data_IF_058795378624
#
_entry.id   IF_058795378624
#
_cell.length_a   1.000
_cell.length_b   1.000
_cell.length_c   1.000
_cell.angle_alpha   90.00
_cell.angle_beta   90.00
_cell.angle_gamma   90.00
#
_symmetry.space_group_name_H-M   'P 1'
#
loop_
_entity.id
_entity.type
_entity.pdbx_description
1 polymer ?
#
# COMPACT_ATOMS: atom_id res chain seq x y z
N UNK A 1 -2.92 5.23 -9.11
CA UNK A 1 -2.28 5.66 -7.74
C UNK A 1 -1.13 4.26 -7.32
N UNK A 2 -1.40 2.77 -7.26
CA UNK A 2 -0.13 2.10 -7.45
C UNK A 2 1.13 2.43 -8.41
N UNK A 3 0.50 2.32 -9.94
CA UNK A 3 1.09 3.26 -10.67
C UNK A 3 2.28 4.08 -10.85
N UNK A 4 2.23 5.01 -10.13
CA UNK A 4 2.52 6.15 -9.78
C UNK A 4 3.55 5.75 -8.04
N UNK A 5 3.37 4.86 -7.26
CA UNK A 5 4.13 4.40 -6.61
C UNK A 5 5.26 3.72 -7.07
N UNK A 6 5.36 2.84 -7.88
CA UNK A 6 6.36 2.20 -8.42
C UNK A 6 7.21 2.24 -9.98
N UNK A 7 6.50 3.72 -10.61
CA UNK A 7 7.27 4.23 -11.86
C UNK A 7 8.58 4.43 -11.73
N UNK A 8 9.11 5.36 -10.53
CA UNK A 8 10.47 5.69 -10.52
C UNK A 8 11.52 4.66 -10.54
N UNK A 9 11.49 3.90 -9.91
CA UNK A 9 12.34 2.55 -9.96
C UNK A 9 13.20 1.90 -11.77
N UNK A 10 12.12 1.64 -11.67
CA UNK A 10 12.57 1.07 -13.12
C UNK A 10 13.46 1.74 -14.25
N UNK A 11 13.21 3.11 -13.94
CA UNK A 11 14.08 4.74 -14.95
C UNK A 11 15.12 4.97 -14.35
N UNK A 12 15.14 4.45 -12.86
CA UNK A 12 16.14 5.39 -12.07
C UNK A 12 17.41 5.41 -13.02
N UNK A 13 18.08 4.87 -13.42
CA UNK A 13 19.57 4.77 -14.37
C UNK A 13 19.28 6.25 -15.00
N UNK A 14 18.44 5.97 -16.04
CA UNK A 14 18.20 7.31 -16.99
C UNK A 14 17.72 8.82 -16.50
N UNK A 15 17.08 8.83 -15.14
CA UNK A 15 16.65 9.67 -14.56
C UNK A 15 18.24 10.23 -14.00
N UNK A 16 18.90 9.39 -13.27
CA UNK A 16 20.07 9.96 -12.88
C UNK A 16 21.03 10.63 -13.96
N UNK A 17 21.07 10.20 -14.96
CA UNK A 17 21.92 10.39 -15.88
C UNK A 17 21.46 11.83 -16.44
N UNK A 18 20.14 11.83 -16.67
CA UNK A 18 19.27 12.86 -17.28
C UNK A 18 19.56 14.42 -16.32
N UNK A 19 19.08 13.88 -15.32
CA UNK A 19 19.20 14.85 -13.91
C UNK A 19 20.16 14.97 -13.46
N UNK A 20 21.81 14.52 -13.93
CA UNK A 20 23.23 14.60 -13.51
C UNK A 20 23.12 14.82 -12.09
N UNK A 21 22.15 13.43 -11.59
CA UNK A 21 22.27 13.43 -10.26
C UNK A 21 23.09 11.96 -9.59
N UNK A 22 23.49 11.59 -8.51
CA UNK A 22 24.10 10.01 -8.01
C UNK A 22 22.49 9.18 -8.40
N UNK A 23 22.59 8.23 -8.52
CA UNK A 23 21.56 7.01 -7.96
C UNK A 23 20.68 7.41 -7.27
N UNK A 24 21.45 7.38 -6.05
CA UNK A 24 21.12 7.83 -4.57
C UNK A 24 19.84 8.44 -4.33
N UNK A 25 20.49 9.44 -5.61
CA UNK A 25 19.40 10.97 -5.21
C UNK A 25 18.02 10.63 -5.72
N UNK A 26 17.99 9.97 -6.90
CA UNK A 26 17.18 9.44 -7.60
C UNK A 26 15.79 8.98 -7.00
N UNK A 27 16.53 8.35 -5.01
CA UNK A 27 15.70 7.78 -4.30
C UNK A 27 14.70 8.63 -3.47
N UNK A 28 14.89 10.13 -3.73
CA UNK A 28 13.91 10.99 -3.10
C UNK A 28 13.22 11.88 -4.21
N UNK A 29 12.81 11.13 -4.80
CA UNK A 29 11.61 11.07 -5.81
C UNK A 29 10.68 10.31 -5.26
N UNK A 30 11.21 9.37 -5.13
CA UNK A 30 10.13 8.18 -4.46
C UNK A 30 10.01 8.61 -2.51
N UNK A 31 10.90 9.27 -2.36
CA UNK A 31 10.50 9.90 -0.94
C UNK A 31 9.46 11.17 -0.63
N UNK A 32 9.94 11.98 -1.74
CA UNK A 32 9.10 13.11 -2.35
C UNK A 32 7.44 12.66 -2.42
N UNK A 33 6.83 11.94 -2.84
CA UNK A 33 5.76 10.80 -3.65
C UNK A 33 5.08 10.41 -1.66
N UNK A 34 6.06 9.37 -1.20
CA UNK A 34 5.69 9.27 0.09
C UNK A 34 5.51 10.14 1.28
N UNK A 35 6.25 11.02 1.27
CA UNK A 35 5.91 12.24 2.43
C UNK A 35 4.31 12.97 1.96
N UNK A 36 4.47 12.97 0.98
CA UNK A 36 3.03 14.36 0.86
C UNK A 36 1.71 12.97 0.58
N UNK A 37 2.02 11.36 0.37
CA UNK A 37 1.33 10.69 0.51
C UNK A 37 0.91 10.16 1.82
N UNK A 38 1.98 10.36 2.70
CA UNK A 38 1.50 10.01 4.26
C UNK A 38 0.72 11.43 4.83
N UNK A 39 1.40 12.37 4.65
CA UNK A 39 0.37 13.41 5.20
C UNK A 39 -1.12 13.68 4.59
N UNK A 40 -1.53 13.04 3.49
CA UNK A 40 -2.73 13.31 2.88
C UNK A 40 -3.36 11.95 3.68
N UNK A 41 -2.68 10.76 4.03
CA UNK A 41 -3.79 10.34 4.32
C UNK A 41 -5.01 10.54 5.26
N UNK A 42 -5.31 11.21 6.67
CA UNK A 42 -6.29 10.93 7.24
C UNK A 42 -6.98 12.61 6.83
N UNK A 43 -5.94 13.67 6.47
CA UNK A 43 -6.74 14.79 6.11
C UNK A 43 -7.88 14.38 4.65
N UNK A 44 -6.89 13.53 3.69
CA UNK A 44 -7.73 12.90 2.65
C UNK A 44 -8.67 11.86 2.75
N UNK A 45 -8.59 11.39 3.81
CA UNK A 45 -9.88 10.66 4.36
C UNK A 45 -11.15 11.43 4.74
N UNK A 46 -10.77 12.37 5.09
CA UNK A 46 -11.99 13.51 6.14
C UNK A 46 -12.71 14.15 5.08
N UNK A 47 -11.93 14.57 4.20
CA UNK A 47 -12.11 14.93 2.72
C UNK A 47 -13.41 13.86 2.01
N UNK A 48 -12.67 12.56 1.68
CA UNK A 48 -14.03 11.20 1.37
C UNK A 48 -14.74 11.22 2.26
N UNK A 49 -14.75 11.05 3.29
CA UNK A 49 -15.95 11.65 4.55
C UNK A 49 -16.85 12.81 4.27
N UNK A 50 -16.51 13.61 3.86
CA UNK A 50 -17.11 14.95 3.99
C UNK A 50 -18.02 15.41 2.18
N UNK A 51 -16.81 14.62 1.38
CA UNK A 51 -17.22 15.07 -0.45
C UNK A 51 -17.45 13.80 -1.27
N UNK A 52 -17.40 12.80 -0.56
CA UNK A 52 -17.54 11.54 -1.07
C UNK A 52 -16.35 11.17 -2.40
N UNK A 53 -15.94 9.46 -2.04
CA UNK A 53 -15.21 8.74 -2.77
C UNK A 53 -15.20 9.27 -4.13
N UNK A 54 -16.08 9.63 -4.91
CA UNK A 54 -15.85 9.62 -6.62
C UNK A 54 -15.45 10.87 -6.99
N UNK A 55 -15.87 12.21 -6.11
CA UNK A 55 -15.25 13.72 -6.65
C UNK A 55 -13.92 13.37 -5.93
N UNK A 56 -13.34 12.57 -4.81
CA UNK A 56 -12.27 12.54 -4.69
C UNK A 56 -11.35 12.22 -5.03
N UNK A 57 -11.77 11.34 -5.67
CA UNK A 57 -11.26 10.29 -6.83
C UNK A 57 -10.43 10.84 -7.90
N UNK A 58 -11.32 11.66 -8.50
CA UNK A 58 -11.45 12.46 -9.70
C UNK A 58 -10.55 13.21 -9.64
N UNK A 59 -10.23 14.07 -8.51
CA UNK A 59 -9.80 15.08 -7.48
C UNK A 59 -8.16 14.50 -7.72
N UNK A 60 -8.08 13.35 -7.47
CA UNK A 60 -6.74 12.83 -7.18
C UNK A 60 -6.10 12.00 -8.56
N UNK A 61 -6.75 11.64 -9.64
CA UNK A 61 -6.39 11.61 -10.67
C UNK A 61 -6.38 12.94 -11.40
N UNK A 62 -6.94 13.81 -11.52
CA UNK A 62 -6.18 15.13 -11.62
C UNK A 62 -5.32 15.62 -11.17
N UNK A 63 -4.92 15.51 -10.00
CA UNK A 63 -3.78 15.97 -8.83
C UNK A 63 -2.44 15.05 -9.53
N UNK A 64 -2.49 13.46 -9.48
CA UNK A 64 -1.43 13.26 -10.02
C UNK A 64 -1.15 12.90 -11.35
N UNK A 65 -2.25 13.48 -12.23
CA UNK A 65 -2.04 13.91 -13.69
C UNK A 65 -1.13 14.94 -13.59
N UNK A 66 -1.60 16.37 -12.57
CA UNK A 66 -0.74 17.26 -12.91
C UNK A 66 0.93 17.38 -12.43
N UNK A 67 0.97 16.87 -11.32
CA UNK A 67 2.33 15.86 -10.61
C UNK A 67 3.45 15.67 -11.61
N UNK A 68 2.79 14.77 -12.34
CA UNK A 68 3.27 14.26 -13.28
C UNK A 68 3.72 14.77 -14.65
N UNK A 69 2.85 15.89 -14.95
CA UNK A 69 2.86 16.74 -16.19
C UNK A 69 3.81 18.29 -15.78
N UNK A 70 3.94 18.77 -14.61
CA UNK A 70 5.44 19.45 -13.54
C UNK A 70 6.41 19.06 -14.09
N UNK A 71 6.75 17.48 -13.94
CA UNK A 71 7.96 16.94 -13.80
C UNK A 71 8.36 16.76 -14.91
N UNK A 72 7.61 16.53 -16.13
CA UNK A 72 7.67 16.57 -17.72
C UNK A 72 8.27 18.27 -18.34
N UNK A 73 8.05 19.08 -17.84
CA UNK A 73 7.98 20.45 -18.38
C UNK A 73 9.58 20.89 -18.63
N UNK A 74 10.33 20.41 -17.80
CA UNK A 74 11.89 20.65 -18.58
C UNK A 74 12.71 19.01 -17.72
N UNK A 75 13.84 19.02 -17.70
CA UNK A 75 14.82 18.02 -17.54
C UNK A 75 15.46 18.70 -16.15
N UNK A 76 14.78 18.55 -15.45
CA UNK A 76 15.39 19.33 -13.91
C UNK A 76 14.90 18.24 -12.98
N UNK A 77 16.12 18.27 -12.01
CA UNK A 77 15.71 17.00 -10.77
C UNK A 77 14.74 18.11 -9.74
N UNK A 78 14.67 19.19 -9.98
CA UNK A 78 13.86 20.19 -8.89
C UNK A 78 12.29 19.70 -9.14
N UNK A 79 12.30 19.67 -10.53
CA UNK A 79 10.68 20.11 -10.73
C UNK A 79 10.31 18.39 -10.64
N UNK A 80 11.31 17.33 -10.90
CA UNK A 80 11.24 15.95 -10.66
C UNK A 80 10.75 15.70 -9.13
N UNK A 81 11.35 16.25 -8.48
CA UNK A 81 11.06 16.43 -6.69
C UNK A 81 9.69 16.75 -6.72
N UNK A 82 9.59 18.03 -7.25
CA UNK A 82 8.00 18.54 -7.29
C UNK A 82 6.55 18.27 -7.57
N UNK A 83 7.13 17.56 -8.86
CA UNK A 83 6.15 16.82 -9.31
C UNK A 83 5.56 15.86 -8.58
N UNK A 84 6.49 14.89 -7.97
CA UNK A 84 6.38 13.74 -7.17
C UNK A 84 5.80 13.87 -5.66
N UNK A 85 5.96 15.54 -5.08
CA UNK A 85 5.11 15.70 -4.34
C UNK A 85 3.53 16.21 -4.49
N UNK A 86 3.60 16.71 -5.26
CA UNK A 86 2.14 17.05 -6.34
C UNK A 86 1.47 15.62 -6.16
N UNK A 87 2.22 14.63 -7.15
CA UNK A 87 1.49 13.55 -7.27
C UNK A 87 1.31 12.80 -5.70
N UNK A 88 2.34 12.80 -5.57
CA UNK A 88 1.93 11.96 -4.01
C UNK A 88 0.39 12.62 -2.70
N UNK A 89 0.13 13.65 -2.93
CA UNK A 89 -0.99 14.11 -2.35
C UNK A 89 -2.17 13.47 -3.44
N UNK A 90 -2.22 13.76 -4.57
CA UNK A 90 -3.23 12.61 -5.05
C UNK A 90 -3.27 11.13 -4.89
N UNK A 91 -2.02 10.62 -4.77
CA UNK A 91 -1.91 9.32 -4.31
C UNK A 91 -2.45 9.13 -3.19
N UNK A 92 -2.49 9.93 -1.88
CA UNK A 92 -2.53 9.85 -0.77
C UNK A 92 -4.27 9.89 -0.59
N UNK A 93 -5.06 10.97 -1.39
CA UNK A 93 -6.20 11.22 -1.76
C UNK A 93 -6.95 9.76 -2.24
N UNK A 94 -6.25 9.14 -3.28
CA UNK A 94 -6.59 8.38 -4.28
C UNK A 94 -6.62 7.07 -3.45
N UNK A 95 -6.02 7.00 -2.64
CA UNK A 95 -6.08 5.71 -1.67
C UNK A 95 -7.13 5.31 -0.85
N UNK A 96 -7.34 6.46 -0.01
CA UNK A 96 -8.59 6.14 1.02
C UNK A 96 -10.05 6.57 -0.15
N UNK A 97 -9.62 6.98 -1.26
CA UNK A 97 -11.10 7.39 -1.72
C UNK A 97 -11.73 6.07 -2.61
N UNK A 98 -10.30 4.94 -3.07
CA UNK A 98 -10.78 4.26 -4.12
C UNK A 98 -11.26 3.06 -2.67
N UNK A 99 -10.56 2.94 -1.68
CA UNK A 99 -11.06 1.97 -0.51
C UNK A 99 -12.59 2.28 -0.50
N UNK A 100 -12.79 3.43 0.10
CA UNK A 100 -14.34 4.14 0.49
C UNK A 100 -14.85 3.46 -0.42
N UNK A 101 -14.85 3.95 -1.78
CA UNK A 101 -15.72 4.22 -3.14
C UNK A 101 -16.09 2.34 -3.26
N UNK A 102 -14.98 1.09 -2.83
CA UNK A 102 -15.46 -0.04 -3.16
C UNK A 102 -16.13 -0.44 -2.30
N UNK A 103 -16.00 0.40 -0.62
CA UNK A 103 -17.10 0.33 0.02
C UNK A 103 -18.64 0.82 0.10
N UNK A 104 -18.92 2.23 -0.83
CA UNK A 104 -20.26 2.59 -0.90
C UNK A 104 -20.67 1.97 -2.26
N UNK A 105 -20.16 1.33 -3.12
CA UNK A 105 -20.40 0.48 -4.45
C UNK A 105 -20.69 -0.95 -4.32
N UNK A 106 -19.83 -1.67 -3.79
CA UNK A 106 -19.67 -3.25 -3.73
C UNK A 106 -20.41 -3.68 -2.32
N UNK A 107 -19.70 -2.81 -1.79
CA UNK A 107 -19.80 -3.51 -0.07
C UNK A 107 -19.44 -4.96 0.62
N UNK A 108 -18.25 -5.32 -0.38
CA UNK A 108 -17.93 -6.64 0.14
C UNK A 108 -16.63 -6.43 0.56
N UNK A 109 -16.01 -7.00 1.65
CA UNK A 109 -14.57 -7.62 1.94
C UNK A 109 -13.60 -8.15 0.73
N UNK A 110 -14.46 -9.00 0.32
CA UNK A 110 -13.42 -9.76 -1.24
C UNK A 110 -13.49 -8.60 -2.22
N UNK A 111 -14.37 -6.97 -2.25
CA UNK A 111 -13.37 -6.17 -3.33
C UNK A 111 -12.86 -5.77 -3.02
N UNK A 112 -13.09 -5.29 -0.93
CA UNK A 112 -11.47 -4.40 -0.75
C UNK A 112 -10.10 -5.35 -1.23
N UNK A 113 -10.27 -6.45 -0.89
CA UNK A 113 -9.18 -7.39 -1.16
C UNK A 113 -8.73 -6.94 -2.92
N UNK A 114 -9.76 -7.60 -4.14
CA UNK A 114 -9.45 -7.38 -4.78
C UNK A 114 -8.81 -5.55 -5.04
N UNK A 115 -9.35 -4.43 -4.29
CA UNK A 115 -9.04 -3.02 -4.74
C UNK A 115 -7.38 -3.06 -3.91
N UNK A 116 -7.01 -3.92 -2.71
CA UNK A 116 -5.82 -3.90 -2.35
C UNK A 116 -4.76 -4.44 -3.46
N UNK A 117 -5.52 -5.59 -3.90
CA UNK A 117 -4.12 -6.31 -5.32
C UNK A 117 -3.86 -5.49 -6.73
N UNK A 118 -5.25 -4.34 -6.77
CA UNK A 118 -4.83 -3.64 -7.74
C UNK A 118 -3.78 -3.11 -7.65
N UNK A 119 -4.09 -2.44 -6.64
CA UNK A 119 -3.22 -1.05 -6.10
C UNK A 119 -1.31 -1.73 -6.24
N UNK A 120 -1.16 -3.40 -5.69
CA UNK A 120 0.20 -3.80 -6.07
C UNK A 120 0.45 -4.00 -7.43
N UNK A 121 -0.77 -4.22 -8.16
CA UNK A 121 -0.63 -4.78 -9.82
C UNK A 121 -0.40 -3.55 -10.33
N UNK A 122 -1.00 -2.06 -9.97
CA UNK A 122 -0.37 -0.68 -10.71
C UNK A 122 0.96 -0.63 -10.57
N UNK A 123 1.70 -1.05 -9.67
CA UNK A 123 3.10 -0.88 -9.05
C UNK A 123 4.09 -2.20 -10.13
N UNK A 124 3.34 -2.94 -10.26
CA UNK A 124 3.96 -4.09 -10.81
C UNK A 124 3.34 -4.10 -12.37
N UNK A 125 2.79 -3.09 -12.72
CA UNK A 125 2.49 -2.74 -14.06
C UNK A 125 3.32 -1.79 -14.44
N UNK A 126 4.10 -0.98 -13.66
CA UNK A 126 4.89 0.52 -13.75
C UNK A 126 6.39 0.03 -14.29
N UNK A 127 6.65 -1.22 -13.19
CA UNK A 127 7.64 -2.46 -13.33
C UNK A 127 8.12 -2.71 -14.43
N UNK A 128 7.24 -3.13 -15.27
CA UNK A 128 6.71 -3.63 -16.14
C UNK A 128 6.90 -3.10 -17.55
N UNK A 129 5.89 -2.16 -17.93
CA UNK A 129 6.04 -1.26 -19.01
C UNK A 129 6.50 0.11 -19.25
N UNK A 130 7.14 0.85 -17.55
CA UNK A 130 8.15 2.20 -17.75
C UNK A 130 9.45 1.40 -18.60
N UNK A 131 10.67 0.56 -18.34
CA UNK A 131 11.89 0.05 -19.17
C UNK A 131 11.53 -0.49 -21.02
N UNK A 132 10.29 -0.70 -21.23
CA UNK A 132 9.59 -0.63 -22.48
C UNK A 132 9.43 0.08 -22.84
N UNK A 133 9.17 1.50 -22.22
CA UNK A 133 8.49 2.91 -23.43
C UNK A 133 10.36 3.64 -22.91
N UNK A 134 11.05 3.29 -22.18
CA UNK A 134 12.60 4.32 -22.19
C UNK A 134 13.07 4.37 -23.98
N UNK A 135 13.38 3.11 -24.29
CA UNK A 135 13.39 3.68 -25.55
C UNK A 135 13.12 4.76 -26.06
N UNK A 136 11.74 4.94 -26.36
CA UNK A 136 11.28 5.90 -26.81
C UNK A 136 11.46 7.12 -26.35
N UNK A 137 11.11 7.39 -25.07
CA UNK A 137 10.58 8.21 -24.13
C UNK A 137 11.97 9.12 -23.27
N UNK A 138 12.72 8.01 -23.42
CA UNK A 138 14.03 8.29 -22.06
C UNK A 138 13.27 8.75 -20.30
N UNK A 139 14.83 9.57 -19.98
CA UNK A 139 13.84 9.79 -18.73
C UNK A 139 12.18 10.21 -18.43
N UNK A 140 11.69 10.64 -19.54
CA UNK A 140 10.15 11.18 -19.66
C UNK A 140 9.36 9.77 -19.12
N UNK A 141 9.93 8.40 -19.59
CA UNK A 141 9.13 7.67 -19.77
C UNK A 141 8.07 7.19 -17.98
N UNK A 142 9.46 7.27 -17.22
CA UNK A 142 8.38 6.88 -15.66
C UNK A 142 7.22 8.23 -15.77
N UNK A 143 6.94 9.23 -16.20
CA UNK A 143 6.25 10.72 -15.85
C UNK A 143 5.16 10.26 -17.18
N UNK A 144 5.50 9.81 -18.25
CA UNK A 144 4.61 9.77 -19.93
C UNK A 144 3.86 8.48 -18.88
N UNK A 145 4.57 7.16 -18.72
CA UNK A 145 3.95 5.96 -19.13
C UNK A 145 2.38 6.63 -17.61
N UNK A 146 2.54 7.36 -16.09
CA UNK A 146 1.62 7.56 -15.22
C UNK A 146 1.04 8.33 -15.55
N UNK A 147 1.07 9.49 -16.10
CA UNK A 147 0.30 10.44 -16.93
C UNK A 147 -0.82 10.07 -18.04
N UNK A 148 -0.24 8.77 -18.77
CA UNK A 148 -1.61 7.98 -19.60
C UNK A 148 -2.33 7.24 -18.74
N UNK A 149 -1.91 6.31 -17.92
CA UNK A 149 -2.44 5.75 -17.04
C UNK A 149 -3.64 6.61 -16.15
N UNK A 150 -3.30 7.87 -15.35
CA UNK A 150 -4.02 8.33 -14.70
C UNK A 150 -4.97 9.13 -15.58
N UNK A 151 -4.87 9.52 -16.52
CA UNK A 151 -5.95 9.97 -17.76
C UNK A 151 -6.68 8.79 -18.48
N UNK A 152 -6.06 7.54 -18.72
CA UNK A 152 -7.23 6.55 -18.95
C UNK A 152 -8.48 6.58 -18.38
N UNK A 153 -7.82 6.03 -16.61
CA UNK A 153 -8.65 6.08 -15.40
C UNK A 153 -9.30 7.04 -15.39
N UNK A 154 -9.21 7.95 -15.57
CA UNK A 154 -9.83 9.62 -15.20
C UNK A 154 -11.06 9.32 -16.11
N UNK A 155 -10.80 9.35 -17.45
CA UNK A 155 -11.82 9.02 -18.76
C UNK A 155 -12.78 8.07 -18.48
N UNK A 156 -12.48 7.25 -18.13
CA UNK A 156 -13.44 5.72 -17.88
C UNK A 156 -14.03 6.03 -16.36
N UNK A 157 -13.52 7.03 -15.31
CA UNK A 157 -14.32 6.91 -14.06
C UNK A 157 -15.43 7.62 -14.22
N UNK A 158 -15.94 8.23 -14.80
CA UNK A 158 -17.49 8.56 -15.26
C UNK A 158 -18.82 7.71 -15.77
N UNK A 159 -17.68 6.43 -16.40
CA UNK A 159 -18.67 5.20 -16.66
C UNK A 159 -18.39 4.47 -15.41
N UNK A 160 -17.87 4.26 -14.28
CA UNK A 160 -17.98 4.06 -13.02
C UNK A 160 -19.48 4.50 -12.13
N UNK A 161 -20.24 2.91 -11.78
CA UNK A 161 -21.10 3.70 -10.69
C UNK A 161 -21.08 4.21 -9.82
N UNK A 162 -22.25 5.11 -9.66
CA UNK A 162 -22.16 6.35 -8.80
C UNK A 162 -22.21 5.72 -7.15
N UNK A 163 -21.27 6.17 -6.13
CA UNK A 163 -21.21 6.12 -5.18
C UNK A 163 -22.55 6.71 -4.47
N UNK A 164 -22.78 5.77 -3.45
CA UNK A 164 -24.40 6.48 -2.83
C UNK A 164 -23.91 7.79 -2.20
N UNK A 165 -25.49 8.67 -2.60
CA UNK A 165 -25.56 10.20 -2.62
C UNK A 165 -25.21 10.21 -0.63
N UNK A 166 -23.82 10.77 -0.68
CA UNK A 166 -23.77 11.47 1.01
C UNK A 166 -24.72 12.62 1.46
N UNK A 167 -25.40 11.08 2.64
CA UNK A 167 -26.61 11.44 3.35
C UNK A 167 -26.16 12.70 4.66
N UNK A 168 -27.26 13.19 5.52
CA UNK A 168 -27.01 13.83 6.55
C UNK A 168 -25.65 13.25 7.59
N UNK A 169 -25.90 12.33 7.50
CA UNK A 169 -24.48 11.53 7.95
C UNK A 169 -23.36 11.73 7.83
N UNK A 170 -23.13 11.77 6.72
CA UNK A 170 -21.66 12.39 6.03
C UNK A 170 -21.26 13.44 6.84
N UNK A 171 -22.02 14.23 6.31
CA UNK A 171 -21.77 15.84 6.81
C UNK A 171 -21.18 15.75 8.13
N UNK A 172 -21.84 15.14 9.83
CA UNK A 172 -21.31 14.87 10.98
C UNK A 172 -20.16 14.30 10.69
N UNK A 173 -20.02 13.25 9.70
CA UNK A 173 -18.77 12.14 9.91
C UNK A 173 -17.19 12.98 9.88
N UNK A 174 -17.46 14.57 9.15
CA UNK A 174 -16.67 15.34 8.30
C UNK A 174 -15.85 16.15 10.10
N UNK A 175 -16.79 16.21 10.74
CA UNK A 175 -16.30 16.63 12.10
C UNK A 175 -15.62 15.90 13.30
N UNK A 176 -15.67 15.14 12.79
CA UNK A 176 -14.34 14.04 13.83
C UNK A 176 -13.11 14.30 13.74
N UNK A 177 -12.19 14.95 14.76
CA UNK A 177 -11.35 15.15 15.33
C UNK A 177 -10.62 14.18 15.11
N UNK A 178 -9.23 14.21 14.45
CA UNK A 178 -8.06 13.53 14.16
C UNK A 178 -7.45 13.03 15.53
N UNK A 179 -7.94 13.72 16.42
CA UNK A 179 -7.63 13.15 17.82
C UNK A 179 -8.01 12.13 18.27
N UNK A 180 -9.19 12.35 18.31
CA UNK A 180 -10.29 10.62 18.41
C UNK A 180 -10.06 9.12 17.71
N UNK A 181 -9.79 9.25 16.25
CA UNK A 181 -8.79 8.40 15.79
C UNK A 181 -7.89 8.20 16.62
N UNK A 182 -6.75 8.92 16.84
CA UNK A 182 -5.91 8.01 17.82
C UNK A 182 -6.20 7.69 19.01
N UNK A 183 -6.99 8.30 19.59
CA UNK A 183 -7.13 7.86 20.72
C UNK A 183 -8.25 6.97 20.92
N UNK A 184 -8.73 6.18 19.72
CA UNK A 184 -9.55 5.03 19.68
C UNK A 184 -8.50 3.89 19.36
N UNK A 185 -8.52 3.02 20.71
CA UNK A 185 -7.95 2.01 20.89
C UNK A 185 -7.90 0.56 20.38
N UNK A 186 -9.26 0.44 19.56
CA UNK A 186 -9.92 -0.63 19.07
C UNK A 186 -9.37 -0.53 17.40
N UNK A 187 -8.40 0.60 16.98
CA UNK A 187 -8.19 0.75 15.79
C UNK A 187 -6.74 0.03 15.63
N UNK A 188 -5.87 0.60 16.56
CA UNK A 188 -4.72 -0.30 16.68
C UNK A 188 -3.85 -1.79 16.32
N UNK A 189 -4.83 -2.68 16.78
CA UNK A 189 -4.51 -4.02 16.24
C UNK A 189 -4.28 -4.26 14.93
N UNK A 190 -5.64 -3.51 14.53
CA UNK A 190 -5.80 -3.65 12.68
C UNK A 190 -5.11 -2.62 11.94
N UNK A 191 -4.51 -1.53 12.45
CA UNK A 191 -3.31 -0.52 12.34
C UNK A 191 -2.04 -1.51 12.25
N UNK A 192 -1.33 -2.28 13.57
CA UNK A 192 -0.63 -3.22 13.19
C UNK A 192 -0.66 -3.97 12.27
N UNK A 193 -1.80 -5.09 12.30
CA UNK A 193 -1.97 -5.66 11.58
C UNK A 193 -1.23 -5.67 10.24
N UNK A 194 -2.14 -3.95 9.52
CA UNK A 194 -1.68 -3.25 8.12
C UNK A 194 -0.48 -3.03 8.32
N UNK A 195 0.13 -2.67 9.15
CA UNK A 195 1.88 -2.01 9.09
C UNK A 195 2.68 -3.04 9.24
N UNK A 196 2.15 -4.31 9.85
CA UNK A 196 3.25 -5.02 9.72
C UNK A 196 3.33 -5.86 8.25
N UNK A 197 1.92 -6.40 7.71
CA UNK A 197 1.54 -7.09 6.73
C UNK A 197 2.04 -5.88 5.18
N UNK A 198 1.84 -4.90 5.49
CA UNK A 198 2.38 -4.38 4.47
C UNK A 198 3.43 -3.26 4.19
N UNK A 199 3.74 -2.37 5.67
CA UNK A 199 4.90 -1.64 5.68
C UNK A 199 6.12 -2.53 5.67
N UNK A 200 5.73 -3.36 6.34
CA UNK A 200 7.27 -4.14 6.61
C UNK A 200 8.07 -5.38 5.53
N UNK A 201 6.74 -5.29 4.84
CA UNK A 201 6.89 -6.03 3.39
C UNK A 201 7.44 -5.62 2.30
N UNK A 202 7.23 -4.41 2.21
CA UNK A 202 7.70 -3.12 1.29
C UNK A 202 9.19 -2.96 1.73
N UNK A 203 9.18 -2.49 3.20
CA UNK A 203 10.76 -2.97 3.41
C UNK A 203 11.75 -3.45 2.68
N UNK A 204 11.40 -4.76 3.05
CA UNK A 204 12.10 -6.23 3.25
C UNK A 204 11.88 -6.31 1.15
N UNK A 205 10.90 -6.20 0.91
CA UNK A 205 11.27 -6.23 -0.86
C UNK A 205 12.10 -5.04 -1.56
N UNK A 206 12.26 -4.01 -0.89
CA UNK A 206 13.22 -2.73 -1.03
C UNK A 206 14.28 -3.51 -0.71
N UNK A 207 14.50 -4.36 0.02
CA UNK A 207 16.32 -4.46 0.51
C UNK A 207 16.54 -5.73 0.54
N UNK A 208 15.57 -6.67 0.22
CA UNK A 208 16.39 -7.99 -0.32
C UNK A 208 16.92 -7.92 -0.97
N UNK A 209 17.14 -7.94 -2.26
CA UNK A 209 17.65 -7.19 -3.44
C UNK A 209 19.16 -7.15 -3.14
N UNK A 210 19.71 -6.52 -1.86
CA UNK A 210 20.61 -5.78 -1.44
C UNK A 210 21.37 -6.83 -1.06
N UNK A 211 20.47 -7.44 -0.09
CA UNK A 211 21.29 -8.36 1.16
C UNK A 211 21.66 -9.63 0.45
N UNK A 212 20.78 -10.44 -0.86
CA UNK A 212 21.03 -11.31 -1.56
C UNK A 212 22.29 -10.87 -2.38
N UNK A 213 22.64 -9.58 -2.82
CA UNK A 213 23.61 -9.09 -3.73
C UNK A 213 24.89 -9.72 -2.86
N UNK A 214 24.88 -8.60 -1.76
CA UNK A 214 26.28 -8.77 -0.77
C UNK A 214 26.01 -10.09 -0.27
N UNK A 215 25.20 -11.42 -0.27
CA UNK A 215 25.53 -13.06 -0.27
C UNK A 215 25.83 -13.72 -1.44
N UNK A 216 26.49 -12.67 -2.15
CA UNK A 216 26.99 -13.16 -3.70
C UNK A 216 25.96 -13.94 -5.29
N UNK A 217 24.62 -13.61 -5.00
CA UNK A 217 23.69 -14.03 -5.68
C UNK A 217 23.63 -12.98 -7.00
N UNK A 218 23.32 -13.52 -8.09
CA UNK A 218 23.00 -12.62 -9.51
C UNK A 218 22.24 -11.25 -8.90
N UNK A 219 21.98 -9.99 -9.62
CA UNK A 219 21.08 -9.49 -9.39
C UNK A 219 19.71 -9.56 -10.28
N UNK A 220 19.78 -10.19 -11.01
CA UNK A 220 18.33 -11.68 -11.84
C UNK A 220 17.68 -11.92 -10.77
N UNK A 221 18.29 -13.16 -9.99
CA UNK A 221 17.73 -14.04 -8.97
C UNK A 221 17.47 -12.74 -7.74
N UNK A 222 18.23 -12.39 -7.06
CA UNK A 222 17.71 -11.55 -6.44
C UNK A 222 16.66 -10.22 -6.88
N UNK A 223 16.54 -9.97 -7.73
CA UNK A 223 15.23 -9.34 -7.83
C UNK A 223 14.44 -10.76 -7.81
N UNK A 224 13.96 -11.42 -8.80
CA UNK A 224 12.95 -12.60 -8.31
C UNK A 224 12.76 -12.93 -7.20
N UNK A 225 13.66 -12.64 -6.19
CA UNK A 225 13.20 -13.66 -5.17
C UNK A 225 12.23 -11.90 -3.95
N UNK A 226 13.38 -11.04 -3.88
CA UNK A 226 12.37 -9.57 -3.97
C UNK A 226 11.02 -9.29 -4.16
N UNK A 227 10.98 -9.57 -5.45
CA UNK A 227 9.46 -9.49 -6.25
C UNK A 227 8.41 -10.64 -5.57
N UNK A 228 8.94 -11.67 -5.07
CA UNK A 228 8.42 -12.68 -4.20
C UNK A 228 7.55 -12.26 -3.49
N UNK A 229 8.55 -11.71 -2.39
CA UNK A 229 8.18 -10.99 -1.30
C UNK A 229 6.89 -9.61 -1.21
N UNK A 230 6.59 -9.25 -2.51
CA UNK A 230 5.64 -7.96 -2.46
C UNK A 230 4.70 -8.88 -3.68
N UNK A 231 4.86 -9.12 -5.04
CA UNK A 231 3.56 -10.05 -5.49
C UNK A 231 2.64 -10.81 -5.06
N UNK A 232 3.03 -11.99 -3.90
CA UNK A 232 2.30 -12.51 -3.08
C UNK A 232 1.10 -11.93 -2.57
N UNK A 233 0.99 -10.69 -2.66
CA UNK A 233 -0.12 -9.55 -2.34
C UNK A 233 -1.26 -9.87 -3.16
N UNK A 234 -0.69 -9.83 -4.17
CA UNK A 234 -1.92 -9.77 -5.72
C UNK A 234 -2.86 -11.04 -5.39
N UNK A 235 -2.37 -12.35 -5.04
CA UNK A 235 -3.28 -13.26 -4.93
C UNK A 235 -3.82 -13.41 -3.29
N UNK A 236 -2.77 -13.06 -2.29
CA UNK A 236 -3.01 -13.56 -1.19
C UNK A 236 -3.94 -12.41 -0.16
N UNK A 237 -4.36 -10.55 -0.88
CA UNK A 237 -5.26 -9.91 -0.68
C UNK A 237 -7.00 -10.28 -0.90
N UNK A 238 -7.19 -10.58 -2.13
CA UNK A 238 -8.43 -11.13 -2.87
C UNK A 238 -8.66 -12.52 -1.98
N UNK A 239 -7.78 -13.48 -1.35
CA UNK A 239 -8.03 -14.68 -0.53
C UNK A 239 -8.26 -13.99 0.96
N UNK A 240 -7.65 -13.29 1.14
CA UNK A 240 -8.10 -12.51 2.78
C UNK A 240 -9.24 -12.04 2.81
N UNK A 241 -10.03 -11.33 1.43
CA UNK A 241 -10.78 -10.76 1.49
C UNK A 241 -11.99 -11.78 1.74
N UNK A 242 -12.03 -12.58 0.59
CA UNK A 242 -13.04 -14.01 0.44
C UNK A 242 -13.21 -14.43 1.74
N UNK A 243 -12.42 -14.40 2.42
CA UNK A 243 -12.07 -15.25 3.59
C UNK A 243 -13.16 -14.50 4.80
N UNK A 244 -12.50 -13.43 5.02
CA UNK A 244 -13.37 -12.60 5.21
C UNK A 244 -14.73 -12.47 5.90
N UNK A 245 -14.97 -12.73 4.22
CA UNK A 245 -16.58 -12.68 3.66
C UNK A 245 -16.98 -13.75 3.90
N UNK A 246 -16.58 -14.94 3.93
CA UNK A 246 -17.41 -16.32 4.03
C UNK A 246 -16.97 -16.87 4.89
N UNK A 247 -15.86 -17.29 5.96
CA UNK A 247 -15.60 -17.68 6.82
C UNK A 247 -14.40 -16.70 7.50
N UNK A 248 -15.58 -15.70 8.46
CA UNK A 248 -14.37 -14.53 9.42
C UNK A 248 -13.52 -15.25 10.41
N UNK A 249 -14.13 -16.18 11.33
CA UNK A 249 -13.44 -16.70 12.16
C UNK A 249 -12.01 -17.28 11.75
N UNK A 250 -12.15 -18.16 10.19
CA UNK A 250 -10.64 -18.50 9.55
C UNK A 250 -10.19 -17.36 9.07
N UNK A 251 -10.47 -16.27 8.62
CA UNK A 251 -9.54 -14.88 8.30
C UNK A 251 -9.25 -14.16 9.38
N UNK A 252 -9.83 -14.19 10.89
CA UNK A 252 -9.25 -13.69 12.05
C UNK A 252 -7.68 -14.54 12.82
N UNK A 253 -8.06 -16.05 12.51
CA UNK A 253 -6.93 -16.73 12.69
C UNK A 253 -5.56 -16.76 11.95
N UNK A 254 -5.81 -16.66 10.21
CA UNK A 254 -4.96 -16.58 9.21
C UNK A 254 -4.17 -15.14 9.42
N UNK A 255 -4.41 -13.76 9.76
CA UNK A 255 -4.11 -13.10 10.57
C UNK A 255 -3.11 -12.99 11.28
N UNK A 256 -3.67 -13.56 12.12
CA UNK A 256 -2.13 -14.09 13.33
C UNK A 256 -1.37 -14.98 12.90
N UNK A 257 -1.65 -16.00 12.05
CA UNK A 257 -0.68 -17.05 11.32
C UNK A 257 0.23 -16.07 9.99
N UNK A 258 -0.11 -15.12 9.77
CA UNK A 258 0.50 -14.37 8.51
C UNK A 258 1.71 -13.13 9.32
N UNK A 259 1.07 -12.42 10.38
CA UNK A 259 2.10 -12.29 11.18
C UNK A 259 3.20 -13.12 11.66
N UNK A 260 2.73 -14.42 12.24
CA UNK A 260 4.38 -14.91 12.76
C UNK A 260 5.04 -15.79 11.32
N UNK A 261 4.08 -15.78 9.69
CA UNK A 261 4.85 -16.55 9.05
C UNK A 261 5.62 -15.27 8.41
N UNK A 262 5.32 -14.17 8.29
CA UNK A 262 5.73 -12.73 8.24
C UNK A 262 7.39 -12.66 8.85
N UNK A 263 7.25 -13.02 10.15
CA UNK A 263 8.69 -13.32 11.36
C UNK A 263 9.72 -14.59 10.74
N UNK A 264 8.56 -15.37 10.53
CA UNK A 264 9.50 -16.95 10.32
C UNK A 264 10.24 -16.13 8.29
N UNK A 265 9.64 -15.70 7.89
CA UNK A 265 10.13 -15.34 6.66
C UNK A 265 11.44 -14.85 6.41
N UNK A 266 10.97 -13.72 7.24
CA UNK A 266 12.38 -12.62 7.52
C UNK A 266 13.42 -13.34 7.94
N UNK A 267 13.76 -14.08 8.64
CA UNK A 267 14.57 -15.12 9.66
C UNK A 267 15.03 -15.78 8.40
N UNK A 268 14.49 -16.16 7.68
CA UNK A 268 14.47 -17.47 6.46
C UNK A 268 15.30 -16.66 5.34
N UNK A 269 15.35 -15.27 5.10
CA UNK A 269 16.26 -14.46 4.31
C UNK A 269 17.16 -14.32 4.65
N UNK A 270 16.86 -13.77 6.48
CA UNK A 270 18.32 -12.73 7.05
C UNK A 270 19.55 -13.94 6.81
N UNK A 271 19.06 -15.66 7.12
CA UNK A 271 20.30 -16.38 7.91
C UNK A 271 20.81 -16.95 6.59
N UNK A 272 22.32 -17.29 6.53
CA UNK A 272 23.03 -17.43 5.25
C UNK A 272 22.11 -19.26 5.19
N UNK A 273 21.15 -19.74 4.28
CA UNK A 273 21.02 -20.85 4.45
C UNK A 273 20.83 -21.09 2.62
N UNK A 274 20.88 -22.33 2.15
CA UNK A 274 20.53 -22.67 0.62
C UNK A 274 19.67 -21.51 0.31
N UNK A 275 19.65 -21.20 -1.07
CA UNK A 275 18.63 -20.41 -1.67
C UNK A 275 17.53 -20.55 -1.85
N UNK A 276 17.27 -21.85 -2.30
CA UNK A 276 15.74 -22.90 -1.64
C UNK A 276 15.22 -22.53 -1.08
N UNK A 277 15.20 -22.34 0.68
CA UNK A 277 14.87 -22.23 1.81
C UNK A 277 14.70 -20.03 1.77
N UNK A 278 15.83 -19.58 1.27
CA UNK A 278 15.55 -18.28 1.14
C UNK A 278 14.66 -17.83 0.45
N UNK A 279 14.31 -18.37 -1.17
CA UNK A 279 13.06 -18.17 -1.74
C UNK A 279 11.76 -18.75 -1.20
N UNK A 280 11.99 -19.77 -0.36
CA UNK A 280 10.28 -20.20 0.47
C UNK A 280 10.50 -19.30 1.49
N UNK A 281 11.09 -18.78 2.42
CA UNK A 281 10.79 -17.11 3.24
C UNK A 281 10.87 -16.17 2.35
N UNK A 282 11.08 -15.57 0.93
CA UNK A 282 10.27 -14.49 0.46
C UNK A 282 8.76 -15.11 0.42
N UNK A 283 8.85 -16.42 -0.58
CA UNK A 283 7.61 -16.48 -0.95
C UNK A 283 6.47 -16.64 0.13
N UNK A 284 7.11 -16.90 1.53
CA UNK A 284 5.91 -17.20 2.86
C UNK A 284 5.88 -15.71 2.99
N UNK A 285 6.68 -14.66 3.12
CA UNK A 285 6.64 -13.26 3.28
C UNK A 285 5.51 -12.59 2.71
N UNK A 286 5.60 -12.77 1.17
CA UNK A 286 4.68 -12.67 0.26
C UNK A 286 3.39 -13.06 0.41
N UNK A 287 3.10 -14.23 0.88
CA UNK A 287 1.46 -14.59 0.88
C UNK A 287 1.00 -14.42 1.95
N UNK A 288 2.04 -14.29 3.43
CA UNK A 288 1.79 -13.24 4.76
C UNK A 288 1.49 -11.78 4.67
N UNK A 289 1.98 -10.95 3.71
CA UNK A 289 1.81 -9.75 3.80
C UNK A 289 0.31 -8.91 3.25
N UNK A 290 -0.66 -10.17 2.20
CA UNK A 290 -1.86 -9.77 1.56
C UNK A 290 -2.85 -10.48 2.34
N UNK A 291 -2.88 -11.11 3.35
CA UNK A 291 -4.14 -12.00 4.14
C UNK A 291 -4.70 -10.89 4.70
N UNK A 292 -3.64 -10.10 5.58
CA UNK A 292 -4.10 -9.17 6.60
C UNK A 292 -4.73 -7.53 5.99
N UNK A 293 -5.00 -7.37 4.50
CA UNK A 293 -4.99 -6.38 4.16
C UNK A 293 -6.45 -6.22 4.24
N UNK A 294 -7.70 -6.90 3.15
CA UNK A 294 -9.05 -6.57 3.50
C UNK A 294 -9.43 -6.82 5.02
N UNK A 295 -9.52 -7.70 5.97
CA UNK A 295 -9.65 -7.33 7.47
C UNK A 295 -9.04 -6.14 8.00
N UNK A 296 -8.37 -5.45 7.94
CA UNK A 296 -7.72 -4.11 8.71
C UNK A 296 -8.68 -3.52 7.85
N UNK A 297 -8.83 -3.34 6.79
CA UNK A 297 -9.67 -1.67 6.05
C UNK A 297 -11.59 -1.81 6.39
N UNK A 298 -11.72 -3.31 6.11
CA UNK A 298 -12.95 -3.44 6.43
C UNK A 298 -13.37 -3.30 8.05
N UNK A 299 -12.67 -4.02 8.97
CA UNK A 299 -12.37 -3.71 10.52
C UNK A 299 -12.48 -2.22 10.89
N UNK A 300 -11.49 -1.39 10.19
CA UNK A 300 -11.31 0.19 10.63
C UNK A 300 -12.58 0.96 10.30
N UNK A 301 -12.92 0.43 9.17
CA UNK A 301 -14.25 1.41 8.78
C UNK A 301 -15.57 0.49 9.47
N UNK A 302 -15.77 -0.51 10.11
CA UNK A 302 -16.52 -1.10 11.05
C UNK A 302 -16.53 -0.30 12.37
N UNK A 303 -15.10 -0.49 12.62
CA UNK A 303 -14.84 0.77 14.00
C UNK A 303 -15.57 1.79 14.18
N UNK A 304 -15.01 2.87 13.04
CA UNK A 304 -15.91 4.01 12.58
C UNK A 304 -16.67 4.64 11.58
N UNK A 305 -17.88 3.74 11.71
CA UNK A 305 -18.69 3.94 10.75
C UNK A 305 -19.04 5.75 10.70
N UNK A 306 -18.47 6.50 11.79
CA UNK A 306 -19.27 7.99 11.40
C UNK A 306 -17.69 8.07 10.76
N UNK A 307 -16.45 7.96 10.51
CA UNK A 307 -15.39 8.39 9.67
C UNK A 307 -15.15 7.14 8.86
N UNK A 308 -15.41 6.51 8.27
CA UNK A 308 -14.51 5.10 7.73
C UNK A 308 -13.42 5.56 6.68
N UNK A 309 -13.47 6.76 5.93
CA UNK A 309 -12.22 7.19 5.60
C UNK A 309 -11.02 7.87 6.09
N UNK A 310 -11.51 8.53 7.40
CA UNK A 310 -10.33 8.88 8.31
C UNK A 310 -9.59 7.63 8.87
N UNK A 311 -10.63 6.69 9.10
CA UNK A 311 -9.75 5.30 9.87
C UNK A 311 -9.06 4.68 9.04
N UNK A 312 -9.14 4.52 7.51
CA UNK A 312 -8.61 4.30 6.74
C UNK A 312 -7.28 4.73 6.85
N UNK A 313 -7.00 5.97 6.56
CA UNK A 313 -6.24 6.96 6.56
C UNK A 313 -5.40 6.49 7.75
N UNK A 314 -6.04 6.60 8.73
CA UNK A 314 -5.32 6.36 10.02
C UNK A 314 -4.46 4.94 10.00
N UNK A 315 -4.95 3.71 9.50
CA UNK A 315 -3.95 2.70 9.59
C UNK A 315 -3.32 3.01 8.66
N UNK A 316 -3.37 3.39 7.51
CA UNK A 316 -2.39 3.51 6.53
C UNK A 316 -1.24 4.53 6.93
N UNK A 317 -1.61 5.38 7.21
CA UNK A 317 -0.55 6.62 7.89
C UNK A 317 0.69 5.59 8.64
N UNK A 318 -0.22 4.57 9.71
CA UNK A 318 1.26 4.40 10.34
C UNK A 318 1.96 3.23 9.55
N UNK A 319 1.57 2.46 8.58
CA UNK A 319 2.34 1.51 7.61
C UNK A 319 3.08 2.44 6.72
N UNK A 320 2.56 3.45 6.12
CA UNK A 320 3.19 4.46 5.03
C UNK A 320 4.30 5.25 6.11
N UNK A 321 4.00 5.54 7.51
CA UNK A 321 5.00 6.55 8.04
C UNK A 321 6.25 4.93 8.05
N UNK A 322 5.73 3.95 8.63
CA UNK A 322 6.94 2.93 8.83
C UNK A 322 7.94 2.54 7.71
N UNK A 323 6.89 2.75 6.52
CA UNK A 323 7.96 2.56 5.27
C UNK A 323 8.96 3.96 5.28
N UNK A 324 8.73 5.06 5.41
CA UNK A 324 9.12 6.42 4.88
C UNK A 324 10.22 6.26 6.40
N UNK A 325 10.09 5.84 7.73
CA UNK A 325 11.23 5.73 8.13
C UNK A 325 12.09 5.03 8.03
N UNK A 326 11.41 3.40 8.17
CA UNK A 326 11.88 2.26 8.25
C UNK A 326 12.81 2.08 7.05
N UNK A 327 12.79 2.32 5.68
CA UNK A 327 13.33 2.54 4.35
C UNK A 327 14.93 2.89 4.33
N UNK A 328 14.65 4.18 4.83
CA UNK A 328 16.04 4.43 5.34
C UNK A 328 16.95 4.11 6.23
N UNK A 329 16.07 3.66 7.54
CA UNK A 329 17.27 3.42 8.59
C UNK A 329 17.70 1.68 8.43
N UNK A 330 16.97 1.17 7.42
CA UNK A 330 17.30 -0.38 6.89
C UNK A 330 18.66 -0.08 6.20
N UNK A 331 18.22 0.77 4.87
CA UNK A 331 19.51 1.12 4.46
C UNK A 331 20.73 1.23 4.81
N UNK A 332 20.71 2.03 6.35
CA UNK A 332 22.04 2.53 6.79
C UNK A 332 22.72 1.10 7.53
N UNK A 333 21.79 0.20 7.41
CA UNK A 333 22.33 -1.02 8.32
C UNK A 333 23.41 -1.80 7.15
N UNK A 334 23.04 -1.49 5.75
CA UNK A 334 24.28 -2.07 5.15
C UNK A 334 25.17 -1.54 5.12
N UNK A 335 26.09 -0.53 5.51
CA UNK A 335 27.26 0.35 5.56
C UNK A 335 28.10 -0.58 7.25
N UNK A 336 26.95 -0.81 8.16
CA UNK A 336 27.52 -1.66 9.08
C UNK A 336 28.14 -3.38 8.70
N UNK A 337 29.13 -3.77 9.65
CA UNK A 337 29.17 -4.93 9.71
C UNK A 337 28.02 -6.10 9.57
N UNK A 338 28.03 -6.60 8.89
CA UNK A 338 26.91 -7.72 8.40
C UNK A 338 25.71 -7.38 7.38
N UNK A 339 26.18 -5.99 6.73
CA UNK A 339 25.80 -5.64 5.34
C UNK A 339 24.28 -6.17 5.58
N UNK A 340 23.26 -5.02 6.03
CA UNK A 340 21.88 -4.91 6.40
C UNK A 340 21.51 -5.86 7.35
N UNK A 341 21.92 -7.70 7.80
CA UNK A 341 21.15 -8.35 8.84
C UNK A 341 20.67 -7.69 9.71
N UNK A 342 21.76 -6.38 10.33
CA UNK A 342 20.68 -5.79 11.48
C UNK A 342 19.47 -5.60 11.55
N UNK A 343 19.29 -5.02 10.25
CA UNK A 343 17.78 -4.00 9.61
C UNK A 343 16.62 -5.21 9.29
N UNK A 344 17.56 -6.19 8.89
CA UNK A 344 16.57 -7.48 9.00
C UNK A 344 15.98 -7.90 10.28
N UNK A 345 16.61 -8.27 11.28
CA UNK A 345 16.54 -8.42 12.34
C UNK A 345 15.32 -7.63 13.04
N UNK A 346 15.71 -6.31 13.03
CA UNK A 346 14.72 -5.12 13.47
C UNK A 346 13.08 -5.85 12.56
N UNK A 347 13.10 -5.89 11.75
CA UNK A 347 12.61 -6.42 10.85
C UNK A 347 11.51 -7.34 11.41
N UNK A 348 12.06 -8.57 11.71
CA UNK A 348 11.92 -10.17 11.87
C UNK A 348 11.32 -9.81 13.25
N UNK A 349 11.58 -8.61 14.23
CA UNK A 349 11.75 -8.69 15.94
C UNK A 349 10.30 -7.80 15.58
N UNK A 350 10.10 -6.36 14.69
CA UNK A 350 8.50 -5.85 14.69
C UNK A 350 7.68 -6.75 14.29
N UNK A 351 7.51 -7.86 13.39
CA UNK A 351 6.66 -8.94 12.74
C UNK A 351 6.46 -9.67 13.99
N UNK A 352 7.11 -10.19 14.67
CA UNK A 352 7.36 -11.04 16.07
C UNK A 352 6.21 -10.13 17.12
N UNK A 353 6.78 -8.95 17.76
CA UNK A 353 6.00 -7.76 18.17
C UNK A 353 4.38 -7.89 17.41
N UNK A 354 4.48 -7.78 16.42
CA UNK A 354 2.76 -7.39 15.57
C UNK A 354 2.12 -8.96 16.07
N UNK A 355 2.51 -10.45 15.95
CA UNK A 355 1.90 -11.51 16.35
C UNK A 355 1.46 -11.48 17.81
N UNK A 356 2.58 -11.07 18.96
CA UNK A 356 2.29 -11.10 20.02
C UNK A 356 0.83 -9.80 20.41
N UNK A 357 1.01 -8.61 19.48
CA UNK A 357 0.20 -7.44 19.73
C UNK A 357 -1.59 -7.38 19.21
N UNK A 358 -1.55 -8.60 18.15
CA UNK A 358 -2.85 -8.71 17.00
C UNK A 358 -3.28 -9.85 17.80
N UNK A 359 -4.26 -10.17 18.66
CA UNK A 359 -5.24 -11.04 19.36
C UNK A 359 -5.92 -11.29 18.17
N UNK A 360 -6.78 -12.63 18.34
CA UNK A 360 -8.00 -12.75 17.22
C UNK A 360 -8.92 -12.10 18.35
N UNK A 361 -9.11 -11.97 19.94
CA UNK A 361 -10.46 -11.13 20.70
C UNK A 361 -10.59 -10.16 20.19
N UNK A 362 -9.62 -8.84 19.75
CA UNK A 362 -9.24 -7.51 19.53
C UNK A 362 -9.46 -7.11 18.16
N UNK A 363 -9.98 -8.51 17.31
CA UNK A 363 -10.40 -8.23 15.45
C UNK A 363 -12.30 -9.13 15.75
N UNK A 364 -12.73 -9.41 16.78
CA UNK A 364 -14.25 -9.53 16.78
C UNK A 364 -14.94 -8.94 16.43
N UNK A 365 -14.88 -7.52 15.89
CA UNK A 365 -15.54 -6.45 14.98
C UNK A 365 -15.24 -6.39 13.62
N UNK A 366 -14.41 -7.70 13.37
CA UNK A 366 -15.05 -8.85 11.55
C UNK A 366 -15.79 -9.02 11.86
N UNK A 367 -16.64 -9.86 12.92
CA UNK A 367 -17.47 -10.91 12.88
C UNK A 367 -18.65 -9.81 12.27
N UNK A 368 -18.95 -9.21 13.25
CA UNK A 368 -20.25 -7.96 13.19
C UNK A 368 -20.20 -7.29 12.06
N UNK A 369 -18.71 -6.64 11.18
CA UNK A 369 -19.09 -6.40 10.11
C UNK A 369 -19.09 -7.22 8.77
N UNK A 370 -18.67 -8.48 8.88
CA UNK A 370 -19.58 -9.19 7.96
C UNK A 370 -20.53 -9.61 7.87
N UNK A 371 -21.38 -9.62 8.91
CA UNK A 371 -23.16 -9.91 8.75
C UNK A 371 -23.77 -8.71 7.99
N UNK A 372 -23.05 -7.81 8.11
CA UNK A 372 -23.57 -5.77 7.71
C UNK A 372 -24.01 -6.08 6.05
N UNK A 373 -23.55 -7.29 5.12
CA UNK A 373 -23.82 -7.30 3.82
C UNK A 373 -24.83 -7.44 3.39
N UNK A 374 -25.31 -6.47 2.40
CA UNK A 374 -26.93 -6.46 1.97
C UNK A 374 -27.48 -7.86 0.98
N UNK A 375 -26.35 -8.99 1.35
CA UNK A 375 -27.01 -10.02 0.44
C UNK A 375 -28.05 -10.73 1.44
N UNK A 376 -28.52 -10.36 2.58
CA UNK A 376 -30.44 -10.73 3.09
C UNK A 376 -31.15 -9.64 4.03
N UNK A 377 -32.09 -8.73 2.46
CA UNK A 377 -32.26 -8.66 2.51
C UNK A 377 -33.15 -9.34 1.76
N UNK A 378 -33.68 -10.35 1.31
CA UNK A 378 -34.67 -11.26 0.70
C UNK A 378 -36.18 -10.44 1.37
N UNK A 379 -36.50 -9.98 -0.42
CA UNK A 379 -38.30 -9.59 -0.09
C UNK A 379 -39.23 -10.35 0.51
N UNK A 380 -39.55 -9.38 1.39
CA UNK A 380 -41.35 -10.21 2.31
C UNK A 380 -42.42 -10.00 0.74
N UNK A 381 -42.42 -10.22 0.18
CA UNK A 381 -43.38 -10.43 -0.70
C UNK A 381 -43.53 -11.36 -1.84
N UNK A 382 -44.02 -12.47 -1.77
CA UNK A 382 -44.57 -13.01 -2.60
C UNK A 382 -45.91 -13.48 -1.69
#
# INVERSE_FOLDING_TARGET
MGYNIGNVGPGADVLAEAYDVRLGAVGLLATALFVTHLVMQIPGGRLVDRYGARLLGICALAIIAVGNLLALIVESFGLGVAGRLVAGIGTGIGFVAGSDYVRGTVGTASAQGFYGAAGVGGGGLAIALVPLAIPGLDWRAPYVTALVFALAVLVCLPLAPRDRPAGERRRESARVPAADLVRDRRLYPLAIAHTASFGLSVIVGVWAVSLLKHDGYGRSLAGAVGALALLGGLVTRPLGGRLLQHRPETAIRLVGISMFAGAAGTVLLLLDLPLAVRVAGAAMLGLAAGIPFAPAFVGAQATRPDAPGAAIGFINSCATFLIVVGTPLVGLTFGLTGHGRLGFVAIAALWALACIAVRPSQLAVLEDGADRTPHRQTDPAS
#
